data_IF_516241265124
#
_entry.id   IF_516241265124
#
_cell.length_a   1.000
_cell.length_b   1.000
_cell.length_c   1.000
_cell.angle_alpha   90.00
_cell.angle_beta   90.00
_cell.angle_gamma   90.00
#
_symmetry.space_group_name_H-M   'P 1'
#
loop_
_entity.id
_entity.type
_entity.pdbx_description
1 polymer ?
#
# COMPACT_ATOMS: atom_id res chain seq x y z
N UNK A 1 -0.27 -8.26 18.46
CA UNK A 1 -0.45 -8.09 16.59
C UNK A 1 -1.22 -6.48 16.52
N UNK A 2 -0.05 -5.79 16.75
CA UNK A 2 -0.35 -4.28 17.20
C UNK A 2 -0.09 -3.42 15.39
N UNK A 3 -0.12 -4.03 14.66
CA UNK A 3 -0.54 -3.50 13.63
C UNK A 3 -1.75 -3.01 12.63
N UNK A 4 -1.44 -2.60 11.77
CA UNK A 4 -2.88 -1.79 10.96
C UNK A 4 -2.62 -2.19 9.17
N UNK A 5 -3.06 -1.57 8.48
CA UNK A 5 -3.28 -1.40 7.22
C UNK A 5 -4.13 -0.08 6.50
N UNK A 6 -3.39 0.15 5.71
CA UNK A 6 -3.83 1.73 4.71
C UNK A 6 -4.53 0.49 3.83
N UNK A 7 -5.69 1.97 3.73
CA UNK A 7 -6.62 0.76 2.84
C UNK A 7 -7.20 1.71 1.43
N UNK A 8 -6.70 1.75 0.54
CA UNK A 8 -7.31 2.18 -0.88
C UNK A 8 -8.45 1.57 -1.58
N UNK A 9 -9.65 2.01 -1.75
CA UNK A 9 -10.74 1.82 -2.52
C UNK A 9 -11.20 2.17 -4.30
N UNK A 10 -10.74 0.87 -4.85
CA UNK A 10 -10.05 1.41 -6.67
C UNK A 10 -11.53 1.49 -6.98
N UNK A 11 -12.75 0.81 -6.22
CA UNK A 11 -14.11 0.50 -7.41
C UNK A 11 -13.96 -0.79 -8.56
N UNK A 12 -14.32 -0.65 -9.53
CA UNK A 12 -14.52 -1.77 -10.32
C UNK A 12 -13.90 -1.57 -11.76
N UNK A 13 -13.09 -0.53 -11.81
CA UNK A 13 -12.14 -0.52 -12.59
C UNK A 13 -10.63 -0.81 -12.68
N UNK A 14 -11.07 -1.91 -13.89
CA UNK A 14 -9.57 -2.83 -13.81
C UNK A 14 -8.13 -2.47 -13.99
N UNK A 15 -8.93 -1.43 -15.35
CA UNK A 15 -7.50 -0.56 -15.49
C UNK A 15 -6.65 0.22 -14.88
N UNK A 16 -7.44 1.21 -13.80
CA UNK A 16 -6.91 1.97 -12.69
C UNK A 16 -6.24 1.09 -11.66
N UNK A 17 -6.62 -0.01 -11.45
CA UNK A 17 -6.66 -1.32 -10.48
C UNK A 17 -5.01 -1.22 -10.87
N UNK A 18 -5.03 -1.84 -11.90
CA UNK A 18 -3.11 -2.63 -12.71
C UNK A 18 -2.43 -1.04 -12.48
N UNK A 19 -2.68 0.06 -12.71
CA UNK A 19 -1.66 1.05 -12.62
C UNK A 19 -1.75 1.57 -11.20
N UNK A 20 -2.59 1.39 -10.40
CA UNK A 20 -2.56 1.87 -8.51
C UNK A 20 -1.88 0.90 -7.87
N UNK A 21 -2.19 -0.53 -8.71
CA UNK A 21 -1.11 -1.67 -8.04
C UNK A 21 0.34 -2.02 -8.66
N UNK A 22 0.33 -1.60 -9.14
CA UNK A 22 2.27 -1.51 -10.14
C UNK A 22 2.76 -0.32 -9.49
N UNK A 23 2.02 0.85 -9.21
CA UNK A 23 2.34 2.17 -8.62
C UNK A 23 3.03 1.99 -7.40
N UNK A 24 1.39 0.75 -6.06
CA UNK A 24 2.30 0.68 -4.87
C UNK A 24 3.40 -0.70 -4.89
N UNK A 25 3.50 -1.27 -5.90
CA UNK A 25 4.79 -2.42 -5.99
C UNK A 25 6.09 -1.65 -5.86
N UNK A 26 5.91 -0.71 -7.20
CA UNK A 26 7.11 0.09 -7.16
C UNK A 26 7.54 1.00 -6.44
N UNK A 27 6.72 1.44 -5.65
CA UNK A 27 7.29 2.42 -4.40
C UNK A 27 7.75 1.79 -3.13
N UNK A 28 7.25 0.39 -2.57
CA UNK A 28 7.94 -0.18 -1.95
C UNK A 28 8.86 -0.28 -2.35
N UNK A 29 9.39 -1.29 -3.50
CA UNK A 29 10.98 -1.99 -4.17
C UNK A 29 11.46 -0.85 -4.08
N UNK A 30 11.35 0.30 -4.59
CA UNK A 30 12.05 1.88 -4.66
C UNK A 30 12.14 2.45 -3.48
N UNK A 31 11.77 2.04 -1.97
CA UNK A 31 11.75 3.01 -0.94
C UNK A 31 11.00 3.79 -0.43
N UNK A 32 10.15 4.32 -1.58
CA UNK A 32 9.57 5.45 -1.98
C UNK A 32 8.85 6.25 -1.15
N UNK A 33 8.74 5.66 0.61
CA UNK A 33 8.00 5.43 1.09
C UNK A 33 8.56 6.94 2.32
N UNK A 34 9.98 7.09 2.49
CA UNK A 34 10.94 7.89 3.07
C UNK A 34 10.48 9.52 2.54
N UNK A 35 9.77 10.30 4.09
CA UNK A 35 9.80 11.50 4.14
C UNK A 35 11.20 11.99 4.15
N UNK A 36 12.63 12.90 3.63
CA UNK A 36 13.43 13.81 3.73
C UNK A 36 13.46 14.28 5.41
N UNK A 37 12.31 14.51 5.49
CA UNK A 37 12.06 15.46 6.91
C UNK A 37 12.17 14.44 8.14
N UNK A 38 11.94 12.83 7.92
CA UNK A 38 11.14 12.39 8.77
C UNK A 38 12.36 11.26 9.20
N UNK A 39 12.84 10.76 10.90
CA UNK A 39 13.59 10.88 11.81
C UNK A 39 13.89 9.07 11.19
N UNK A 40 12.96 8.55 11.01
CA UNK A 40 12.68 7.21 10.28
C UNK A 40 11.86 7.28 9.21
N UNK A 41 12.25 6.49 8.47
CA UNK A 41 11.44 6.64 7.24
C UNK A 41 10.33 5.57 7.24
N UNK A 42 9.56 6.08 7.07
CA UNK A 42 8.01 5.44 7.09
C UNK A 42 8.05 4.07 6.56
N UNK A 43 8.85 3.65 5.41
CA UNK A 43 9.05 2.21 4.99
C UNK A 43 9.58 1.22 5.67
N UNK A 44 10.39 1.84 6.98
CA UNK A 44 10.49 -0.10 8.23
C UNK A 44 9.19 -0.19 8.57
N UNK A 45 8.34 0.55 8.82
CA UNK A 45 7.32 -0.29 9.38
C UNK A 45 6.17 -0.70 7.77
N UNK A 46 6.57 -0.56 6.90
CA UNK A 46 6.13 -1.53 5.85
C UNK A 46 5.90 -3.07 5.35
N UNK A 47 5.02 -3.55 6.21
CA UNK A 47 5.05 -5.00 6.23
C UNK A 47 4.77 -5.89 5.16
N UNK A 48 4.33 -5.32 4.25
CA UNK A 48 3.39 -5.83 2.62
C UNK A 48 2.53 -5.39 1.90
N UNK A 49 1.87 -5.03 1.28
CA UNK A 49 0.66 -5.08 0.59
C UNK A 49 -0.15 -6.52 0.11
N UNK A 50 -1.47 -5.93 -0.31
CA UNK A 50 -2.32 -7.24 -0.94
C UNK A 50 -3.52 -6.29 -1.28
N UNK A 51 -3.54 -6.66 -2.64
CA UNK A 51 -5.03 -6.59 -3.40
C UNK A 51 -5.84 -7.23 -3.26
N UNK A 52 -6.99 -7.22 -3.33
CA UNK A 52 -8.38 -7.93 -2.78
C UNK A 52 -9.37 -7.80 -3.93
N UNK A 53 -9.17 -8.23 -4.64
CA UNK A 53 -10.08 -8.39 -6.15
C UNK A 53 -11.71 -9.05 -5.43
N UNK A 54 -12.67 -8.15 -6.03
CA UNK A 54 -14.20 -8.11 -5.57
C UNK A 54 -14.97 -7.89 -6.03
N UNK A 55 -16.42 -8.66 -6.24
CA UNK A 55 -17.65 -8.18 -7.03
C UNK A 55 -18.07 -6.61 -6.59
N UNK A 56 -17.74 -6.48 -5.61
CA UNK A 56 -18.48 -4.71 -4.67
C UNK A 56 -17.12 -3.60 -4.98
N UNK A 57 -15.80 -3.87 -5.53
CA UNK A 57 -15.08 -2.90 -5.39
C UNK A 57 -14.20 -3.71 -5.08
N UNK A 58 -12.58 -3.38 -6.05
CA UNK A 58 -11.63 -3.83 -5.53
C UNK A 58 -10.52 -2.93 -4.45
N UNK A 59 -10.01 -3.54 -4.12
CA UNK A 59 -9.62 -2.90 -2.98
C UNK A 59 -7.59 -3.42 -2.85
N UNK A 60 -6.58 -1.72 -2.74
CA UNK A 60 -5.56 -2.37 -2.33
C UNK A 60 -4.97 -2.07 -0.71
N UNK A 61 -4.26 -3.09 -0.47
CA UNK A 61 -4.01 -2.67 1.00
C UNK A 61 -2.23 -2.86 1.54
N UNK A 62 -2.11 -1.78 2.17
CA UNK A 62 -0.27 -1.67 2.50
C UNK A 62 -0.66 -2.32 4.36
N UNK A 63 0.09 -3.47 4.52
CA UNK A 63 0.21 -3.45 5.79
C UNK A 63 1.34 -2.62 6.80
N UNK A 64 0.96 -2.16 8.24
CA UNK A 64 2.14 -1.74 8.56
C UNK A 64 2.26 -2.63 10.09
N UNK A 65 3.58 -2.86 10.29
CA UNK A 65 4.04 -3.39 11.67
C UNK A 65 3.27 -1.67 13.05
N UNK A 66 3.58 -2.10 14.30
CA UNK A 66 3.26 -1.11 14.83
C UNK A 66 4.59 0.44 15.15
N UNK A 67 4.10 1.15 15.25
CA UNK A 67 5.17 2.47 14.70
C UNK A 67 5.88 2.78 16.36
#
# INVERSE_FOLDING_TARGET
>A
ANGGRWLLTCGNQDSKLDELWLETLLGMIGDCFSHDTDPEPLSHYITGCVVAIRTRGHKIALWLSEA
#
